data_IF_991553846237
#
_entry.id   IF_991553846237
#
_cell.length_a   1.000
_cell.length_b   1.000
_cell.length_c   1.000
_cell.angle_alpha   90.00
_cell.angle_beta   90.00
_cell.angle_gamma   90.00
#
_symmetry.space_group_name_H-M   'P 1'
#
loop_
_entity.id
_entity.type
_entity.pdbx_description
1 polymer ?
#
# COMPACT_ATOMS: atom_id res chain seq x y z
N UNK A 1 -15.64 -44.74 30.69
CA UNK A 1 -16.53 -43.49 30.87
C UNK A 1 -16.15 -42.23 30.01
N UNK A 2 -16.65 -42.26 29.13
CA UNK A 2 -16.15 -40.97 27.66
C UNK A 2 -16.97 -39.88 27.98
N UNK A 3 -16.13 -38.73 28.47
CA UNK A 3 -17.17 -37.24 28.69
C UNK A 3 -17.32 -37.38 26.51
N UNK A 4 -18.75 -36.66 26.44
CA UNK A 4 -19.10 -36.46 25.32
C UNK A 4 -19.29 -34.70 25.75
N UNK A 5 -18.17 -34.17 24.89
CA UNK A 5 -18.10 -32.45 24.94
C UNK A 5 -19.54 -32.41 23.52
N UNK A 6 -20.23 -31.35 23.97
CA UNK A 6 -21.43 -30.90 23.39
C UNK A 6 -20.89 -30.15 22.17
N UNK A 7 -21.04 -30.34 20.70
CA UNK A 7 -20.67 -29.89 19.80
C UNK A 7 -22.09 -28.72 19.68
N UNK A 8 -22.16 -27.49 19.85
CA UNK A 8 -22.77 -26.15 19.36
C UNK A 8 -22.55 -26.32 17.72
N UNK A 9 -24.29 -26.10 17.68
CA UNK A 9 -24.53 -25.91 16.70
C UNK A 9 -24.50 -24.62 15.20
N UNK A 10 -23.43 -23.66 15.24
CA UNK A 10 -22.66 -22.89 14.79
C UNK A 10 -21.46 -23.67 14.12
N UNK A 11 -21.18 -24.07 13.13
CA UNK A 11 -20.32 -24.78 12.09
C UNK A 11 -18.89 -24.06 11.64
N UNK A 12 -18.96 -22.77 12.57
CA UNK A 12 -17.97 -21.46 11.97
C UNK A 12 -16.94 -22.26 12.93
N UNK A 13 -15.92 -23.11 12.43
CA UNK A 13 -14.15 -23.42 13.80
C UNK A 13 -13.52 -22.34 13.39
N UNK A 14 -13.59 -22.03 14.88
CA UNK A 14 -12.60 -20.37 15.05
C UNK A 14 -11.10 -21.11 14.13
N UNK A 15 -11.00 -19.74 13.80
CA UNK A 15 -9.49 -19.91 13.01
C UNK A 15 -8.25 -19.74 14.17
N UNK A 16 -8.26 -20.69 14.34
CA UNK A 16 -6.91 -20.75 15.92
C UNK A 16 -5.77 -20.59 14.81
N UNK A 17 -5.66 -19.09 15.04
CA UNK A 17 -3.67 -18.49 14.46
C UNK A 17 -2.93 -19.41 15.05
N UNK A 18 -1.94 -20.38 14.33
CA UNK A 18 -0.87 -20.48 14.72
C UNK A 18 0.01 -19.60 15.85
N UNK A 19 0.61 -19.66 16.81
CA UNK A 19 1.19 -18.92 17.78
C UNK A 19 2.31 -17.61 17.19
N UNK A 20 2.56 -17.66 15.94
CA UNK A 20 3.28 -16.81 15.37
C UNK A 20 3.29 -15.96 13.98
N UNK A 21 1.83 -16.62 13.05
CA UNK A 21 1.44 -15.85 12.22
C UNK A 21 0.85 -15.12 12.09
N UNK A 22 1.37 -13.72 11.55
CA UNK A 22 1.07 -12.64 11.32
C UNK A 22 -0.75 -12.40 10.34
N UNK A 23 -1.40 -11.33 11.13
CA UNK A 23 -2.37 -11.36 10.67
C UNK A 23 -2.09 -9.90 9.46
N UNK A 24 -2.92 -9.87 8.08
CA UNK A 24 -3.11 -8.58 7.23
C UNK A 24 -3.55 -8.41 6.67
N UNK A 25 -4.51 -7.15 7.40
CA UNK A 25 -5.94 -6.91 6.81
C UNK A 25 -6.02 -5.34 5.82
N UNK A 26 -6.12 -5.89 4.71
CA UNK A 26 -6.75 -4.83 3.63
C UNK A 26 -8.35 -4.35 3.63
N UNK A 27 -8.48 -2.90 4.59
CA UNK A 27 -9.78 -2.43 4.23
C UNK A 27 -9.78 -1.79 2.88
N UNK A 28 -10.95 -2.75 2.77
CA UNK A 28 -11.39 -2.44 1.43
C UNK A 28 -12.94 -1.25 1.73
N UNK A 29 -13.60 -0.60 0.81
CA UNK A 29 -14.31 0.03 0.65
C UNK A 29 -14.99 0.47 -0.74
N UNK A 30 -16.33 0.71 -0.99
CA UNK A 30 -17.47 0.80 -2.20
C UNK A 30 -16.52 1.90 -3.59
N UNK A 31 -16.09 1.45 -4.33
CA UNK A 31 -15.26 2.38 -5.33
C UNK A 31 -13.64 2.66 -4.46
N UNK A 32 -13.29 1.58 -4.31
CA UNK A 32 -12.04 1.47 -3.66
C UNK A 32 -11.09 0.55 -5.09
N UNK A 33 -9.52 1.04 -5.22
CA UNK A 33 -9.17 0.58 -6.17
C UNK A 33 -8.48 -0.76 -5.91
N UNK A 34 -8.94 -1.47 -6.80
CA UNK A 34 -8.65 -3.07 -6.85
C UNK A 34 -7.16 -3.72 -6.73
N UNK A 35 -6.63 -2.77 -7.32
CA UNK A 35 -5.08 -3.11 -7.26
C UNK A 35 -4.45 -2.80 -5.98
N UNK A 36 -5.30 -1.81 -5.47
CA UNK A 36 -4.52 -1.39 -3.69
C UNK A 36 -4.73 -2.06 -3.09
N UNK A 37 -5.47 -3.13 -3.14
CA UNK A 37 -6.05 -4.11 -2.26
C UNK A 37 -5.37 -5.46 -2.75
N UNK A 38 -5.56 -5.77 -4.00
CA UNK A 38 -5.38 -7.24 -4.17
C UNK A 38 -3.25 -7.07 -4.55
N UNK A 39 -2.85 -5.99 -4.74
CA UNK A 39 -1.24 -5.63 -5.43
C UNK A 39 -0.30 -6.33 -3.70
N UNK A 40 -0.65 -5.58 -2.68
CA UNK A 40 0.41 -5.82 -1.50
C UNK A 40 -1.02 -7.51 -0.83
N UNK A 41 -2.05 -7.70 -1.34
CA UNK A 41 -2.11 -9.32 -0.83
C UNK A 41 -1.56 -10.20 -1.49
N UNK A 42 -1.40 -10.09 -2.80
CA UNK A 42 -0.10 -10.64 -3.59
C UNK A 42 0.78 -11.00 -2.93
N UNK A 43 1.69 -9.62 -2.45
CA UNK A 43 3.06 -9.83 -1.87
C UNK A 43 3.03 -11.13 -0.96
N UNK A 44 1.91 -10.63 0.31
CA UNK A 44 2.48 -11.35 1.22
C UNK A 44 1.80 -12.74 1.54
N UNK A 45 1.04 -12.63 0.33
CA UNK A 45 0.64 -14.23 -0.14
C UNK A 45 1.48 -15.42 -0.59
N UNK A 46 2.72 -14.52 -1.56
CA UNK A 46 4.00 -15.12 -2.13
C UNK A 46 4.49 -15.18 -0.67
N UNK A 47 5.04 -14.46 -0.05
CA UNK A 47 5.68 -14.05 1.29
C UNK A 47 5.76 -15.21 2.22
N UNK A 48 4.27 -15.76 2.08
CA UNK A 48 3.64 -16.97 3.17
C UNK A 48 4.27 -18.23 2.60
N UNK A 49 3.60 -18.14 1.32
CA UNK A 49 3.98 -19.06 0.25
C UNK A 49 5.65 -19.74 0.42
N UNK A 50 6.69 -18.42 0.66
CA UNK A 50 7.90 -19.12 0.78
C UNK A 50 8.47 -19.34 2.21
N UNK A 51 7.38 -18.22 3.09
CA UNK A 51 7.91 -18.63 4.58
C UNK A 51 7.90 -19.95 4.98
N UNK A 52 6.58 -20.97 4.60
CA UNK A 52 6.01 -22.01 4.35
C UNK A 52 6.89 -23.41 4.20
N UNK A 53 7.45 -22.91 3.19
CA UNK A 53 8.57 -23.72 2.46
C UNK A 53 9.88 -23.81 2.90
N UNK A 54 10.15 -23.06 3.81
CA UNK A 54 11.46 -22.90 4.86
C UNK A 54 10.86 -23.06 6.37
N UNK A 55 9.30 -23.96 6.48
CA UNK A 55 8.73 -23.87 7.57
C UNK A 55 9.10 -22.70 9.09
N UNK A 56 8.93 -22.07 8.42
CA UNK A 56 8.73 -20.70 8.92
C UNK A 56 6.87 -20.39 9.04
N UNK A 57 6.67 -19.78 10.65
CA UNK A 57 5.54 -18.44 10.25
C UNK A 57 5.36 -17.79 9.13
N UNK A 58 4.09 -17.92 8.43
CA UNK A 58 4.03 -17.34 7.44
C UNK A 58 2.93 -15.91 7.96
N UNK A 59 1.76 -15.47 6.80
CA UNK A 59 0.87 -14.39 7.00
C UNK A 59 -0.89 -15.21 7.06
N UNK A 60 -1.20 -14.61 7.74
CA UNK A 60 -2.87 -14.97 7.79
C UNK A 60 -3.48 -13.52 6.95
N UNK A 61 -3.75 -13.76 5.70
CA UNK A 61 -4.55 -12.43 4.96
C UNK A 61 -5.72 -12.32 4.34
N UNK A 62 -6.14 -10.90 4.21
CA UNK A 62 -7.68 -11.05 3.42
C UNK A 62 -7.98 -9.66 3.35
N UNK A 63 -8.84 -9.28 3.16
CA UNK A 63 -9.67 -8.15 2.67
C UNK A 63 -10.95 -7.75 4.01
N UNK A 64 -10.82 -6.44 4.50
CA UNK A 64 -11.83 -6.49 5.31
C UNK A 64 -12.96 -5.44 4.71
N UNK A 65 -13.59 -5.41 5.35
CA UNK A 65 -14.83 -4.26 5.38
C UNK A 65 -15.58 -3.75 6.11
N UNK A 66 -16.33 -2.66 6.23
CA UNK A 66 -17.16 -2.10 7.45
C UNK A 66 -17.88 -3.15 8.28
N UNK A 67 -18.81 -3.86 7.50
CA UNK A 67 -19.78 -4.67 7.76
C UNK A 67 -19.54 -6.02 7.66
N UNK A 68 -18.25 -6.38 6.65
CA UNK A 68 -18.50 -8.21 6.45
C UNK A 68 -18.89 -8.56 4.95
N UNK A 69 -19.57 -7.34 4.40
CA UNK A 69 -20.40 -7.33 2.85
C UNK A 69 -19.60 -7.29 1.78
N UNK A 70 -19.19 -7.98 0.69
CA UNK A 70 -18.99 -7.58 -0.49
C UNK A 70 -18.74 -6.58 -0.99
N UNK A 71 -17.77 -5.64 -1.55
CA UNK A 71 -17.71 -4.15 -2.12
C UNK A 71 -17.29 -4.46 -3.56
N UNK A 72 -18.21 -3.27 -4.05
CA UNK A 72 -17.55 -3.23 -5.56
C UNK A 72 -16.46 -2.49 -5.61
N UNK A 73 -15.42 -2.36 -6.58
CA UNK A 73 -14.03 -1.71 -6.99
C UNK A 73 -14.48 -0.28 -7.94
N UNK A 74 -14.00 0.34 -7.85
CA UNK A 74 -13.62 1.12 -9.11
C UNK A 74 -13.69 0.51 -10.50
N UNK A 75 -13.01 -0.39 -10.80
CA UNK A 75 -12.60 -1.54 -12.00
C UNK A 75 -13.99 -2.42 -12.46
N UNK A 76 -15.17 -2.27 -11.32
CA UNK A 76 -16.12 -3.22 -11.41
C UNK A 76 -16.41 -4.51 -11.17
N UNK A 77 -14.86 -4.96 -10.23
CA UNK A 77 -14.42 -6.19 -9.69
C UNK A 77 -15.33 -6.06 -8.49
N UNK A 78 -16.00 -7.30 -8.00
CA UNK A 78 -16.46 -7.19 -6.64
C UNK A 78 -15.40 -8.15 -5.69
N UNK A 79 -15.04 -7.74 -4.60
CA UNK A 79 -14.43 -8.36 -3.48
C UNK A 79 -15.02 -8.69 -2.70
N UNK A 80 -14.95 -10.23 -2.15
CA UNK A 80 -15.39 -10.52 -0.91
C UNK A 80 -14.64 -10.24 0.37
N UNK A 81 -15.43 -10.07 1.24
CA UNK A 81 -14.67 -9.55 2.44
C UNK A 81 -14.01 -11.02 3.98
N UNK A 82 -13.21 -10.92 3.58
CA UNK A 82 -12.76 -12.66 4.88
C UNK A 82 -13.43 -11.92 6.66
N UNK A 83 -13.35 -10.19 6.39
CA UNK A 83 -13.08 -9.71 7.76
C UNK A 83 -13.96 -8.58 7.65
N UNK A 84 -14.83 -8.24 8.69
CA UNK A 84 -15.41 -6.89 9.48
C UNK A 84 -14.94 -6.36 10.12
N UNK A 85 -15.10 -5.13 10.03
CA UNK A 85 -14.09 -4.59 11.01
C UNK A 85 -14.85 -4.86 12.63
N UNK A 86 -16.01 -5.02 12.74
CA UNK A 86 -15.77 -5.46 14.19
C UNK A 86 -14.93 -7.10 14.54
N UNK A 87 -15.10 -7.45 13.45
CA UNK A 87 -14.51 -8.77 13.44
C UNK A 87 -12.82 -8.59 14.40
N UNK A 88 -11.93 -8.09 13.14
CA UNK A 88 -10.84 -7.48 13.57
C UNK A 88 -10.52 -6.49 14.60
N UNK A 89 -11.83 -5.71 15.54
CA UNK A 89 -11.21 -5.15 16.99
C UNK A 89 -11.46 -6.52 17.88
N UNK A 90 -12.23 -7.65 17.85
CA UNK A 90 -11.97 -8.42 18.67
C UNK A 90 -11.38 -9.65 18.50
N UNK A 91 -10.12 -9.98 17.47
CA UNK A 91 -9.20 -10.24 16.67
C UNK A 91 -8.34 -9.67 16.17
N UNK A 92 -7.81 -8.24 16.84
CA UNK A 92 -6.88 -7.58 15.67
C UNK A 92 -5.98 -8.31 14.54
N UNK A 93 -5.22 -7.50 14.03
CA UNK A 93 -4.47 -7.85 12.74
C UNK A 93 -2.88 -7.18 13.38
N UNK A 94 -2.08 -8.08 12.97
CA UNK A 94 -0.56 -7.16 12.76
C UNK A 94 -0.44 -5.98 11.96
N UNK A 95 -0.93 -6.50 11.00
CA UNK A 95 -0.94 -5.25 9.95
C UNK A 95 -1.79 -4.97 9.12
N UNK A 96 -3.03 -3.36 10.20
CA UNK A 96 -3.71 -3.18 8.89
C UNK A 96 -3.35 -1.91 7.93
N UNK A 97 -3.69 -2.04 6.77
CA UNK A 97 -4.06 -1.16 5.55
C UNK A 97 -5.34 -0.90 5.23
N UNK A 98 -5.19 0.55 4.58
CA UNK A 98 -6.42 1.08 3.90
C UNK A 98 -5.96 1.15 2.40
N UNK A 99 -7.11 0.89 1.58
CA UNK A 99 -6.96 0.66 0.11
C UNK A 99 -7.26 2.22 -0.50
N UNK A 100 -6.79 2.83 -1.44
CA UNK A 100 -7.35 4.17 -1.73
C UNK A 100 -8.51 3.64 -2.89
N UNK A 101 -8.54 4.78 -3.52
CA UNK A 101 -9.87 5.02 -4.97
C UNK A 101 -10.74 5.99 -5.20
N UNK A 102 -11.19 5.92 -5.80
CA UNK A 102 -12.35 7.02 -6.05
C UNK A 102 -13.59 7.46 -4.89
N UNK A 103 -13.68 6.08 -3.86
CA UNK A 103 -14.36 6.32 -2.61
C UNK A 103 -13.96 7.05 -1.27
N UNK A 104 -12.48 7.04 -1.34
CA UNK A 104 -11.69 6.83 -0.31
C UNK A 104 -12.16 8.81 0.51
N UNK A 105 -12.96 9.59 -0.76
CA UNK A 105 -13.27 10.76 -0.12
C UNK A 105 -14.68 10.83 0.70
N UNK A 106 -15.71 9.96 0.32
CA UNK A 106 -16.72 9.55 0.74
C UNK A 106 -16.63 8.56 2.10
N UNK A 107 -15.60 7.70 2.19
CA UNK A 107 -15.03 6.82 3.20
C UNK A 107 -14.49 7.94 3.95
N UNK A 108 -13.31 8.37 3.81
CA UNK A 108 -12.72 9.96 4.81
C UNK A 108 -14.00 10.87 5.55
N UNK A 109 -14.79 11.09 4.96
CA UNK A 109 -16.20 12.04 5.44
C UNK A 109 -17.39 10.92 6.15
N UNK A 110 -17.08 9.88 6.43
CA UNK A 110 -17.92 8.97 7.27
C UNK A 110 -17.62 8.49 8.89
N UNK A 111 -18.22 9.06 9.41
CA UNK A 111 -17.93 9.39 11.16
C UNK A 111 -18.12 7.69 11.43
N UNK A 112 -18.62 6.67 11.34
CA UNK A 112 -18.88 5.34 11.76
C UNK A 112 -17.81 4.79 11.13
N UNK A 113 -17.29 4.63 9.77
CA UNK A 113 -16.71 4.02 9.17
C UNK A 113 -15.06 4.87 9.66
N UNK A 114 -14.60 5.89 10.34
CA UNK A 114 -13.59 6.26 10.99
C UNK A 114 -13.74 5.94 12.17
N UNK A 115 -14.88 5.83 12.76
CA UNK A 115 -14.92 5.42 14.34
C UNK A 115 -14.31 4.19 14.27
N UNK A 116 -14.66 3.33 13.67
CA UNK A 116 -14.86 1.77 13.55
C UNK A 116 -13.35 1.09 12.70
N UNK A 117 -12.75 2.43 11.82
CA UNK A 117 -11.79 2.04 11.44
C UNK A 117 -10.26 2.15 12.48
N UNK A 118 -10.79 3.34 13.15
CA UNK A 118 -9.71 3.46 14.16
C UNK A 118 -9.51 2.76 15.29
N UNK A 119 -10.49 2.66 15.94
CA UNK A 119 -11.13 1.80 17.29
C UNK A 119 -10.12 0.59 16.45
N UNK A 120 -9.72 -0.36 15.70
CA UNK A 120 -8.92 -0.98 15.04
C UNK A 120 -7.73 -1.00 14.73
N UNK A 121 -7.57 0.30 14.25
CA UNK A 121 -6.04 0.81 14.44
C UNK A 121 -5.30 1.07 15.25
N UNK A 122 -5.99 1.74 16.17
CA UNK A 122 -5.57 1.68 18.28
C UNK A 122 -5.19 0.42 18.51
N UNK A 123 -5.71 -0.73 18.57
CA UNK A 123 -4.92 -1.84 18.71
C UNK A 123 -4.03 -2.67 17.65
N UNK A 124 -3.96 -1.99 16.52
CA UNK A 124 -2.81 -2.79 15.59
C UNK A 124 -1.38 -2.35 15.68
N UNK A 125 -0.38 -3.41 15.53
CA UNK A 125 0.69 -3.14 15.88
C UNK A 125 1.12 -2.46 14.46
N UNK A 126 0.96 -2.31 13.51
CA UNK A 126 1.52 -1.55 12.22
C UNK A 126 0.45 -0.98 11.83
N UNK A 127 -0.03 0.12 11.01
CA UNK A 127 -0.95 0.73 10.88
C UNK A 127 -0.68 1.16 9.17
N UNK A 128 -1.34 1.63 7.85
CA UNK A 128 -1.03 1.82 6.56
C UNK A 128 -2.12 2.40 5.97
N UNK A 129 -1.83 3.32 4.82
CA UNK A 129 -2.69 3.26 3.53
C UNK A 129 -1.86 3.05 2.12
N UNK A 130 -2.81 2.72 1.29
CA UNK A 130 -2.34 3.10 -0.27
C UNK A 130 -2.92 3.70 -1.17
N UNK A 131 -2.23 4.75 -1.45
CA UNK A 131 -2.68 5.53 -2.64
C UNK A 131 -3.77 6.65 -1.87
N UNK A 132 -4.93 7.51 -2.29
CA UNK A 132 -5.44 7.78 -1.62
C UNK A 132 -6.40 7.43 0.14
N UNK A 133 -6.16 6.13 0.26
CA UNK A 133 -6.19 5.57 1.98
C UNK A 133 -5.76 6.10 2.70
N UNK A 134 -4.51 7.21 2.15
CA UNK A 134 -4.05 8.56 3.54
C UNK A 134 -5.15 9.35 4.14
N UNK A 135 -6.16 9.55 2.84
CA UNK A 135 -6.83 10.50 3.28
C UNK A 135 -7.58 9.62 4.80
N UNK A 136 -8.17 8.55 4.97
CA UNK A 136 -8.91 8.00 5.97
C UNK A 136 -7.92 7.99 7.03
N UNK A 137 -6.32 7.61 6.93
CA UNK A 137 -5.75 7.43 7.85
C UNK A 137 -5.61 9.13 8.33
N UNK A 138 -5.66 10.37 7.41
CA UNK A 138 -5.52 11.51 7.99
C UNK A 138 -6.79 12.30 8.86
N UNK A 139 -8.19 11.79 8.25
CA UNK A 139 -9.68 12.11 8.94
C UNK A 139 -9.34 11.16 9.81
N UNK A 140 -8.56 10.03 10.68
CA UNK A 140 -8.15 9.47 11.55
C UNK A 140 -7.52 10.16 12.88
N UNK A 141 -6.76 11.38 12.07
CA UNK A 141 -5.96 11.94 13.12
C UNK A 141 -4.28 10.98 13.09
N UNK A 142 -4.70 9.88 12.71
CA UNK A 142 -3.60 8.66 12.46
C UNK A 142 -2.09 9.51 11.83
N UNK A 143 -1.93 10.28 11.16
CA UNK A 143 -0.68 10.61 10.35
C UNK A 143 -0.29 12.25 11.32
N UNK A 144 -1.18 12.78 12.04
CA UNK A 144 -0.92 14.26 12.87
C UNK A 144 1.37 13.92 12.96
N UNK A 145 1.33 15.05 12.72
CA UNK A 145 2.89 15.22 12.66
C UNK A 145 3.81 14.24 11.94
N UNK A 146 3.37 13.53 11.40
CA UNK A 146 4.03 11.90 10.21
C UNK A 146 4.00 12.57 9.63
N UNK A 147 5.52 12.24 8.88
CA UNK A 147 5.85 11.87 7.31
C UNK A 147 4.66 10.70 6.29
N UNK A 148 4.40 11.37 5.42
CA UNK A 148 3.25 10.32 4.61
C UNK A 148 3.11 10.69 3.10
N UNK A 149 2.98 9.72 2.40
CA UNK A 149 3.03 10.16 1.14
C UNK A 149 1.66 9.48 0.53
N UNK A 150 1.20 9.35 -0.60
CA UNK A 150 -0.08 9.51 -1.28
C UNK A 150 -0.16 9.24 -2.86
N UNK A 151 -1.05 9.24 -3.50
CA UNK A 151 -1.04 9.45 -5.17
C UNK A 151 0.05 10.39 -5.57
N UNK A 152 0.68 10.90 -6.39
CA UNK A 152 1.17 12.41 -6.58
C UNK A 152 -0.13 13.47 -7.03
N UNK A 153 -1.00 13.23 -7.99
CA UNK A 153 -2.23 13.37 -8.17
C UNK A 153 -2.90 14.35 -7.03
N UNK A 154 -3.03 13.73 -5.85
CA UNK A 154 -3.23 13.55 -4.86
C UNK A 154 -2.76 14.54 -3.29
N UNK A 155 -1.50 14.45 -3.68
CA UNK A 155 -0.96 15.27 -2.56
C UNK A 155 -0.55 16.64 -2.35
N UNK A 156 -1.29 17.55 -2.81
CA UNK A 156 -0.97 18.79 -2.67
C UNK A 156 -2.49 18.79 -1.92
N UNK A 157 -3.45 18.26 -2.36
CA UNK A 157 -5.14 17.87 -1.83
C UNK A 157 -4.72 17.45 0.12
N UNK A 158 -3.53 16.34 -0.23
CA UNK A 158 -3.77 15.68 1.06
C UNK A 158 -3.16 16.86 2.15
N UNK A 159 -2.30 17.39 1.52
CA UNK A 159 -1.59 18.54 2.67
C UNK A 159 -2.59 19.85 2.69
N UNK A 160 -2.95 20.14 2.05
CA UNK A 160 -4.15 21.52 2.20
C UNK A 160 -5.24 20.96 2.87
N UNK A 161 -5.56 19.87 2.94
CA UNK A 161 -6.85 19.53 3.62
C UNK A 161 -6.47 18.84 5.54
N UNK A 162 -5.52 18.23 5.59
CA UNK A 162 -4.32 18.34 6.51
C UNK A 162 -3.21 18.60 6.68
N UNK A 163 -3.17 19.99 6.92
CA UNK A 163 -2.07 20.96 7.19
C UNK A 163 -0.87 19.97 8.09
N UNK A 164 -1.35 19.35 9.35
CA UNK A 164 -0.62 18.55 10.43
C UNK A 164 0.03 17.43 9.88
N UNK A 165 0.05 16.76 8.61
CA UNK A 165 0.84 16.10 7.78
C UNK A 165 2.00 16.39 6.85
N UNK A 166 3.35 15.99 7.10
CA UNK A 166 4.26 16.30 6.70
C UNK A 166 4.10 15.68 5.15
N UNK A 167 3.60 15.93 4.12
CA UNK A 167 3.39 15.12 2.72
C UNK A 167 4.44 14.84 1.78
N UNK A 168 4.81 13.76 1.75
CA UNK A 168 6.28 13.54 1.03
C UNK A 168 5.46 12.96 -0.31
N UNK A 169 5.70 14.52 -1.23
CA UNK A 169 4.77 14.34 -2.87
C UNK A 169 5.33 13.29 -3.29
N UNK A 170 6.71 12.90 -3.50
CA UNK A 170 7.51 12.16 -4.55
C UNK A 170 8.12 10.80 -4.01
N UNK A 171 7.57 10.45 -2.89
CA UNK A 171 8.41 8.89 -2.32
C UNK A 171 7.25 8.11 -2.88
N UNK A 172 7.72 6.97 -3.06
CA UNK A 172 7.02 5.95 -3.71
C UNK A 172 5.98 5.11 -2.15
N UNK A 173 7.10 5.34 -1.02
CA UNK A 173 6.51 4.76 0.16
C UNK A 173 7.18 5.88 1.37
N UNK A 174 6.67 5.55 2.25
CA UNK A 174 6.70 6.24 3.95
C UNK A 174 7.16 4.95 4.57
N UNK A 175 8.03 5.45 5.56
CA UNK A 175 8.04 4.46 6.65
C UNK A 175 7.72 5.71 8.49
N UNK A 176 7.12 5.80 8.94
CA UNK A 176 7.11 6.81 10.22
C UNK A 176 6.83 6.24 11.36
N UNK A 177 8.02 5.78 12.23
CA UNK A 177 7.35 4.59 13.15
C UNK A 177 6.70 3.33 12.94
N UNK A 178 5.50 3.29 13.13
CA UNK A 178 4.39 1.99 12.65
C UNK A 178 2.86 2.55 11.69
N UNK A 179 3.47 3.21 11.30
CA UNK A 179 2.45 4.26 10.54
C UNK A 179 3.53 4.62 8.97
N UNK A 180 3.09 3.32 7.93
CA UNK A 180 3.52 2.76 6.62
C UNK A 180 2.65 3.81 5.35
N UNK A 181 2.62 4.34 4.68
CA UNK A 181 2.17 5.20 3.33
C UNK A 181 2.84 4.53 2.12
N UNK A 182 1.83 4.63 1.00
CA UNK A 182 2.69 4.16 -0.13
C UNK A 182 1.37 5.17 -1.32
N UNK A 183 2.19 5.60 -2.32
CA UNK A 183 1.66 6.26 -3.95
C UNK A 183 0.47 5.22 -4.45
N UNK A 184 0.34 4.14 -3.99
CA UNK A 184 -0.76 3.42 -4.25
C UNK A 184 -0.31 2.53 -5.95
N UNK A 185 -1.36 2.28 -6.21
CA UNK A 185 -1.14 1.30 -7.58
C UNK A 185 -0.35 0.42 -7.50
N UNK A 186 1.02 0.32 -8.32
CA UNK A 186 1.79 -0.61 -8.18
C UNK A 186 3.03 -0.17 -7.03
N UNK A 187 2.86 0.44 -6.20
CA UNK A 187 3.32 1.13 -5.29
C UNK A 187 3.33 0.96 -3.56
N UNK A 188 1.95 0.07 -4.12
CA UNK A 188 1.16 -0.76 -2.49
C UNK A 188 1.64 -2.28 -2.65
N UNK A 189 2.29 -2.61 -3.79
CA UNK A 189 3.26 -3.66 -3.82
C UNK A 189 4.69 -3.52 -3.14
N UNK A 190 5.26 -2.58 -3.49
CA UNK A 190 6.63 -2.17 -2.79
C UNK A 190 6.57 -1.83 -1.58
N UNK A 191 5.72 -1.06 -1.10
CA UNK A 191 5.38 -1.45 0.57
C UNK A 191 5.54 -2.31 1.02
N UNK A 192 4.50 -3.32 0.39
CA UNK A 192 3.85 -4.65 0.68
C UNK A 192 5.38 -5.64 1.34
N UNK A 193 6.48 -5.36 -0.12
CA UNK A 193 7.40 -6.00 -0.21
C UNK A 193 8.85 -5.32 1.18
N UNK A 194 8.69 -3.75 1.20
CA UNK A 194 9.55 -3.57 2.65
C UNK A 194 8.52 -4.48 4.04
N UNK A 195 7.40 -4.05 3.93
CA UNK A 195 6.95 -5.06 5.02
C UNK A 195 7.08 -6.11 5.92
N UNK A 196 7.60 -6.97 4.20
CA UNK A 196 7.96 -8.69 4.73
C UNK A 196 9.42 -8.45 5.03
N UNK A 197 10.26 -7.68 3.97
CA UNK A 197 11.97 -7.42 4.79
C UNK A 197 12.16 -7.00 6.02
N UNK A 198 11.38 -5.97 6.78
CA UNK A 198 10.83 -5.67 7.87
C UNK A 198 10.00 -6.80 8.78
N UNK A 199 9.45 -7.82 8.68
CA UNK A 199 9.22 -8.40 9.66
C UNK A 199 10.04 -10.06 9.64
N UNK A 200 10.45 -9.90 8.64
CA UNK A 200 11.56 -11.31 8.53
C UNK A 200 12.95 -10.77 8.40
N UNK A 201 13.19 -10.59 6.57
CA UNK A 201 14.52 -10.11 6.25
C UNK A 201 14.78 -9.63 4.70
N UNK A 202 15.75 -9.04 4.38
CA UNK A 202 15.72 -9.02 2.90
C UNK A 202 15.90 -10.08 2.02
N UNK A 203 15.92 -11.21 2.58
CA UNK A 203 16.52 -12.07 1.59
C UNK A 203 14.94 -12.84 1.08
N UNK A 204 14.25 -13.37 2.46
CA UNK A 204 12.47 -13.44 2.02
C UNK A 204 11.98 -12.06 0.90
N UNK A 205 12.08 -11.27 1.52
CA UNK A 205 11.75 -10.22 0.30
C UNK A 205 12.11 -10.23 -1.01
N UNK A 206 13.12 -10.59 -1.36
CA UNK A 206 13.95 -10.50 -2.23
C UNK A 206 13.71 -12.23 -3.05
N UNK A 207 13.07 -13.13 -2.30
CA UNK A 207 12.85 -14.69 -3.27
C UNK A 207 10.67 -13.67 -3.64
N UNK A 208 10.38 -13.27 -2.70
CA UNK A 208 9.11 -12.63 -3.17
C UNK A 208 9.55 -12.10 -4.27
N UNK A 209 9.73 -10.86 -4.20
CA UNK A 209 9.77 -10.15 -5.59
C UNK A 209 10.41 -10.92 -6.79
N UNK A 210 11.45 -11.49 -6.52
CA UNK A 210 11.55 -12.59 -8.10
C UNK A 210 10.42 -13.30 -8.24
N UNK A 211 9.46 -13.80 -7.55
CA UNK A 211 8.23 -14.86 -7.77
C UNK A 211 7.25 -14.30 -8.39
N UNK A 212 7.21 -12.57 -7.71
CA UNK A 212 6.18 -11.65 -8.61
C UNK A 212 6.62 -11.09 -10.18
N UNK A 213 7.77 -11.60 -10.18
CA UNK A 213 8.86 -10.63 -11.48
C UNK A 213 8.48 -9.13 -11.06
N UNK A 214 8.90 -8.56 -9.79
CA UNK A 214 8.59 -7.36 -8.88
C UNK A 214 10.43 -7.04 -9.04
N UNK A 215 10.41 -5.40 -8.98
CA UNK A 215 11.95 -5.23 -8.65
C UNK A 215 12.09 -4.81 -7.39
N UNK A 216 12.97 -5.93 -6.31
CA UNK A 216 12.94 -5.15 -5.06
C UNK A 216 13.13 -3.80 -4.65
N UNK A 217 13.60 -2.84 -4.94
CA UNK A 217 14.01 -1.74 -4.44
C UNK A 217 13.66 -1.20 -6.02
N UNK A 218 12.96 0.10 -6.20
CA UNK A 218 12.47 0.90 -8.00
C UNK A 218 13.15 2.28 -6.87
N UNK A 219 14.32 2.45 -7.88
CA UNK A 219 14.96 3.93 -8.31
C UNK A 219 14.12 4.88 -8.73
N UNK A 220 14.08 5.73 -8.31
CA UNK A 220 13.70 7.57 -8.20
C UNK A 220 12.11 7.46 -7.46
N UNK A 221 11.36 8.26 -7.60
CA UNK A 221 10.59 9.31 -7.16
C UNK A 221 8.95 8.68 -7.79
N UNK A 222 7.67 9.49 -7.57
CA UNK A 222 6.86 9.29 -8.43
C UNK A 222 6.41 10.64 -9.38
N UNK A 223 7.63 11.28 -9.87
CA UNK A 223 7.90 12.80 -10.51
C UNK A 223 8.44 11.89 -11.72
N UNK A 224 8.71 11.15 -11.54
CA UNK A 224 8.89 10.18 -13.25
C UNK A 224 7.75 10.15 -13.76
N UNK A 225 6.69 9.54 -13.02
CA UNK A 225 5.15 9.08 -13.63
C UNK A 225 4.27 10.50 -13.63
N UNK A 226 4.29 10.85 -13.08
CA UNK A 226 3.95 12.68 -12.65
C UNK A 226 3.97 13.16 -14.42
N UNK A 227 3.11 13.75 -15.25
CA UNK A 227 2.80 14.30 -16.23
C UNK A 227 3.70 15.03 -16.15
N UNK A 228 4.69 15.26 -16.96
CA UNK A 228 5.46 16.84 -16.91
C UNK A 228 4.39 18.29 -16.92
N UNK A 229 3.79 18.54 -16.27
CA UNK A 229 3.46 19.35 -15.96
C UNK A 229 4.00 20.76 -15.70
N UNK A 230 5.30 20.52 -14.43
CA UNK A 230 6.70 21.24 -14.51
C UNK A 230 8.02 21.06 -15.13
N UNK A 231 8.09 19.59 -15.85
CA UNK A 231 8.68 19.36 -16.70
C UNK A 231 8.22 20.27 -17.98
N UNK A 232 8.16 21.43 -17.86
CA UNK A 232 7.82 22.01 -19.64
C UNK A 232 8.82 21.89 -20.43
N UNK A 233 8.56 21.14 -21.69
CA UNK A 233 9.13 20.72 -22.67
C UNK A 233 10.60 22.22 -22.11
N UNK A 234 11.89 21.51 -22.30
CA UNK A 234 12.50 22.10 -21.32
C UNK A 234 13.00 23.87 -21.94
N UNK A 235 12.91 24.69 -21.35
CA UNK A 235 12.63 26.33 -22.10
C UNK A 235 13.78 26.40 -22.34
N UNK A 236 15.09 25.39 -22.69
CA UNK A 236 15.88 26.02 -23.73
C UNK A 236 15.79 24.94 -24.72
N UNK A 237 15.89 25.13 -25.82
CA UNK A 237 15.73 24.32 -26.73
C UNK A 237 16.89 23.33 -26.96
N UNK A 238 18.30 23.78 -26.43
CA UNK A 238 19.57 23.24 -26.18
C UNK A 238 19.27 21.77 -25.34
N UNK A 239 18.76 21.71 -24.47
CA UNK A 239 18.08 20.65 -23.56
C UNK A 239 16.93 19.49 -24.07
N UNK A 240 16.30 20.45 -24.35
CA UNK A 240 15.12 19.39 -25.62
C UNK A 240 15.94 18.87 -26.85
N UNK A 241 16.35 19.16 -27.21
CA UNK A 241 17.57 18.55 -28.01
C UNK A 241 18.27 17.32 -27.53
N UNK A 242 18.91 17.70 -26.36
CA UNK A 242 19.30 16.23 -25.87
C UNK A 242 18.52 15.23 -25.35
N UNK A 243 17.08 15.65 -24.77
CA UNK A 243 16.14 14.90 -24.56
C UNK A 243 15.59 14.10 -25.17
N UNK A 244 15.66 14.23 -26.58
CA UNK A 244 15.23 13.63 -27.65
C UNK A 244 16.37 12.77 -28.52
N UNK A 245 17.57 13.41 -28.43
CA UNK A 245 18.62 12.49 -29.09
C UNK A 245 18.75 11.33 -28.02
N UNK A 246 18.25 11.54 -26.60
CA UNK A 246 18.65 10.53 -25.69
C UNK A 246 17.64 9.26 -26.22
N UNK A 247 16.19 10.13 -26.65
CA UNK A 247 14.70 9.46 -26.76
C UNK A 247 14.66 8.94 -28.07
N UNK A 248 15.91 8.63 -29.22
CA UNK A 248 16.20 8.73 -29.86
C UNK A 248 16.64 7.18 -30.38
N UNK A 249 18.00 7.42 -29.32
CA UNK A 249 19.22 6.42 -28.95
C UNK A 249 19.34 6.50 -27.68
N UNK A 250 18.70 5.28 -26.88
CA UNK A 250 18.85 4.92 -25.50
C UNK A 250 20.59 4.40 -25.34
N UNK A 251 21.52 4.45 -26.29
CA UNK A 251 22.42 3.87 -26.07
C UNK A 251 23.77 4.92 -26.42
N UNK A 252 23.82 6.08 -26.43
CA UNK A 252 24.33 6.90 -26.95
C UNK A 252 25.44 7.32 -25.27
N UNK A 253 26.44 7.77 -25.17
CA UNK A 253 27.14 8.45 -24.10
C UNK A 253 26.71 9.42 -23.59
N UNK A 254 25.94 9.23 -22.23
CA UNK A 254 25.32 9.96 -21.72
C UNK A 254 26.03 11.13 -20.53
N UNK A 255 27.54 10.81 -20.78
CA UNK A 255 28.45 11.92 -20.24
C UNK A 255 27.83 13.22 -20.29
N UNK A 256 28.41 14.71 -19.22
CA UNK A 256 27.97 16.13 -18.73
C UNK A 256 28.69 16.26 -20.40
N UNK A 257 29.88 15.76 -21.19
CA UNK A 257 30.55 16.59 -22.19
C UNK A 257 29.67 15.66 -23.50
N UNK A 258 29.46 14.99 -23.97
CA UNK A 258 28.97 14.79 -25.05
C UNK A 258 27.10 15.24 -24.76
N UNK A 259 26.92 15.13 -24.07
CA UNK A 259 25.61 15.82 -23.86
C UNK A 259 25.25 17.46 -24.13
N UNK A 260 26.88 17.47 -23.18
CA UNK A 260 26.52 19.33 -23.49
C UNK A 260 27.61 19.59 -25.21
N UNK A 261 28.11 18.91 -25.94
CA UNK A 261 28.37 18.69 -27.12
C UNK A 261 27.38 18.82 -27.80
N UNK A 262 26.49 17.73 -27.55
CA UNK A 262 25.11 17.79 -28.47
C UNK A 262 23.90 18.79 -28.03
N UNK A 263 24.23 19.35 -27.03
CA UNK A 263 23.20 20.77 -27.05
C UNK A 263 24.32 22.37 -27.62
N UNK A 264 25.41 22.26 -27.99
CA UNK A 264 26.08 22.87 -28.66
C UNK A 264 26.35 24.55 -26.88
N UNK A 265 26.48 23.33 -25.91
CA UNK A 265 26.98 24.49 -24.65
C UNK A 265 28.42 23.91 -24.38
#
# INVERSE_FOLDING_TARGET
IADVGLLTEDGAMPHHRAPSTRRVAVVAFAKAHSLDICGPLEVFSAADNVLRSAERPGYDIGVATIDGHPVRCSSGIELGATWSLGELLADPPDTLLVAGGRGSHETSADPEFLTRFRGVAEVTRRVGSVCTGAFVLAATGLLDGKRATTHWASADRLAAKHPEVDVQCDLIYTCDGETWTSAGVSAGMDLALAMVAADHDDEIARQVAQWLVLYLRRSGGQSQFSTPVSSGTARRDEIRIVQDRIAADPSIDCSVETLASVASM
#
